data_IF_592685581661
#
_entry.id   IF_592685581661
#
_cell.length_a   1.000
_cell.length_b   1.000
_cell.length_c   1.000
_cell.angle_alpha   90.00
_cell.angle_beta   90.00
_cell.angle_gamma   90.00
#
_symmetry.space_group_name_H-M   'P 1'
#
loop_
_entity.id
_entity.type
_entity.pdbx_description
1 polymer ?
#
# COMPACT_ATOMS: atom_id res chain seq x y z
N UNK A 1 2.54 -13.63 -33.66
CA UNK A 1 2.63 -13.07 -32.32
C UNK A 1 2.16 -12.23 -31.82
N UNK A 2 1.15 -12.33 -31.22
CA UNK A 2 0.21 -11.18 -29.85
C UNK A 2 1.30 -10.73 -28.94
N UNK A 3 1.37 -9.38 -29.14
CA UNK A 3 1.81 -8.51 -28.18
C UNK A 3 0.60 -8.25 -27.42
N UNK A 4 0.77 -8.96 -26.11
CA UNK A 4 -0.24 -8.43 -25.11
C UNK A 4 0.35 -7.52 -24.22
N UNK A 5 -0.55 -6.31 -24.00
CA UNK A 5 0.26 -5.28 -23.36
C UNK A 5 0.06 -5.85 -21.83
N UNK A 6 1.13 -5.90 -20.99
CA UNK A 6 1.65 -6.72 -20.00
C UNK A 6 0.46 -5.42 -19.28
N UNK A 7 -0.56 -6.20 -18.67
CA UNK A 7 -1.66 -5.54 -18.04
C UNK A 7 -0.88 -5.79 -16.16
N UNK A 8 -0.74 -4.21 -15.99
CA UNK A 8 -0.28 -3.99 -14.68
C UNK A 8 -1.14 -4.66 -13.42
N UNK A 9 -0.91 -5.19 -12.38
CA UNK A 9 -1.19 -5.62 -11.37
C UNK A 9 -1.21 -4.18 -10.04
N UNK A 10 -2.52 -3.80 -9.39
CA UNK A 10 -2.27 -2.54 -8.76
C UNK A 10 -3.13 -2.90 -7.79
N UNK A 11 -2.75 -3.12 -6.66
CA UNK A 11 -3.38 -4.11 -5.61
C UNK A 11 -3.88 -2.74 -4.18
N UNK A 12 -5.37 -2.21 -3.95
CA UNK A 12 -5.71 -1.29 -3.27
C UNK A 12 -6.19 -1.70 -1.58
N UNK A 13 -5.34 -1.35 -0.46
CA UNK A 13 -6.27 -1.98 0.48
C UNK A 13 -5.98 -1.04 1.52
N UNK A 14 -6.99 -1.23 3.10
CA UNK A 14 -6.83 -0.19 3.99
C UNK A 14 -5.62 -0.02 4.91
N UNK A 15 -3.94 -1.14 4.52
CA UNK A 15 -3.22 -1.38 5.32
C UNK A 15 -1.75 -1.65 4.31
N UNK A 16 -1.16 -1.15 4.35
CA UNK A 16 0.22 -1.86 3.30
C UNK A 16 1.04 -2.16 4.45
N UNK A 17 1.47 -3.38 4.19
CA UNK A 17 3.06 -4.10 5.19
C UNK A 17 3.93 -3.07 5.04
N UNK A 18 4.92 -2.43 6.32
CA UNK A 18 6.27 -2.28 5.84
C UNK A 18 6.81 -3.37 4.96
N UNK A 19 7.26 -2.46 4.00
CA UNK A 19 8.43 -3.27 2.89
C UNK A 19 9.83 -3.50 3.64
N UNK A 20 10.20 -3.02 5.28
CA UNK A 20 11.49 -3.22 5.41
C UNK A 20 11.69 -5.04 5.65
N UNK A 21 12.62 -5.47 5.50
CA UNK A 21 12.68 -6.78 5.64
C UNK A 21 13.22 -6.74 7.33
N UNK A 22 12.35 -7.49 8.12
CA UNK A 22 12.74 -8.09 9.28
C UNK A 22 11.54 -7.72 10.37
N UNK A 23 10.53 -6.84 9.84
CA UNK A 23 8.98 -6.69 10.37
C UNK A 23 8.12 -7.66 10.18
N UNK A 24 7.79 -7.77 10.76
CA UNK A 24 6.78 -8.79 11.03
C UNK A 24 5.14 -8.55 10.18
N UNK A 25 5.36 -8.45 9.41
CA UNK A 25 3.97 -8.57 8.88
C UNK A 25 2.82 -9.00 9.43
N UNK A 26 1.96 -7.96 9.73
CA UNK A 26 0.76 -8.06 10.39
C UNK A 26 -0.24 -8.13 9.54
N UNK A 27 -0.55 -9.73 9.93
CA UNK A 27 -2.01 -10.52 9.23
C UNK A 27 -1.82 -11.08 7.95
N UNK A 28 -2.98 -12.02 7.76
CA UNK A 28 -3.17 -13.22 6.48
C UNK A 28 -3.16 -12.20 5.21
N UNK A 29 -4.09 -10.95 4.71
CA UNK A 29 -4.24 -10.17 4.07
C UNK A 29 -3.04 -9.77 3.28
N UNK A 30 -1.82 -9.23 4.01
CA UNK A 30 -0.69 -7.99 3.97
C UNK A 30 0.37 -9.51 3.12
N UNK A 31 0.02 -10.62 4.36
CA UNK A 31 1.21 -12.53 3.58
C UNK A 31 0.92 -12.53 2.10
N UNK A 32 -0.53 -12.90 2.12
CA UNK A 32 -0.87 -13.13 0.41
C UNK A 32 -0.77 -11.92 -0.92
N UNK A 33 -0.83 -11.09 -0.36
CA UNK A 33 -1.03 -9.92 -1.24
C UNK A 33 0.99 -9.44 -1.35
N UNK A 34 1.51 -9.83 -0.76
CA UNK A 34 3.39 -10.11 -0.53
C UNK A 34 3.23 -11.07 -1.52
N UNK A 35 3.02 -11.95 -1.40
CA UNK A 35 2.92 -13.41 -2.09
C UNK A 35 2.66 -13.20 -3.26
N UNK A 36 1.27 -12.42 -3.34
CA UNK A 36 0.93 -12.34 -5.16
C UNK A 36 1.72 -11.24 -6.04
N UNK A 37 2.53 -10.09 -5.18
CA UNK A 37 3.11 -9.25 -5.85
C UNK A 37 4.63 -9.67 -6.07
N UNK A 38 5.28 -10.62 -5.15
CA UNK A 38 6.38 -11.40 -5.59
C UNK A 38 6.48 -12.60 -6.92
N UNK A 39 4.95 -12.99 -6.95
CA UNK A 39 5.21 -13.61 -8.53
C UNK A 39 4.63 -13.22 -9.62
N UNK A 40 3.80 -12.03 -9.77
CA UNK A 40 3.41 -11.18 -11.08
C UNK A 40 3.97 -9.81 -10.95
N UNK A 41 4.83 -9.06 -10.00
CA UNK A 41 5.24 -8.13 -9.71
C UNK A 41 3.75 -7.78 -9.41
N UNK A 42 4.04 -5.76 -9.63
CA UNK A 42 3.19 -4.86 -9.69
C UNK A 42 3.14 -3.72 -8.36
N UNK A 43 2.21 -2.73 -8.36
CA UNK A 43 2.27 -1.84 -7.07
C UNK A 43 1.39 -2.28 -6.24
N UNK A 44 1.62 -1.69 -4.72
CA UNK A 44 0.36 -2.12 -3.83
C UNK A 44 0.31 -0.38 -3.51
N UNK A 45 -0.79 -0.06 -2.96
CA UNK A 45 -1.03 1.10 -2.52
C UNK A 45 -2.22 0.84 -1.27
N UNK A 46 -1.75 1.92 -0.01
CA UNK A 46 -2.54 2.02 0.86
C UNK A 46 -2.72 2.30 2.02
N UNK A 47 -2.92 2.39 3.33
CA UNK A 47 -2.59 3.32 4.31
C UNK A 47 -0.96 3.28 5.10
N UNK A 48 -0.52 3.83 5.41
CA UNK A 48 1.06 3.93 5.72
C UNK A 48 0.75 2.98 7.40
N UNK A 49 -0.48 3.63 7.85
CA UNK A 49 -0.56 3.32 9.62
C UNK A 49 -0.26 4.50 9.99
N UNK A 50 -0.04 5.44 9.45
CA UNK A 50 0.07 6.61 10.61
C UNK A 50 -0.89 7.59 10.15
N UNK A 51 -1.05 8.56 11.30
CA UNK A 51 -2.18 9.43 12.02
C UNK A 51 -1.57 10.57 11.79
N UNK A 52 -1.78 11.56 10.52
CA UNK A 52 -1.19 12.77 10.70
C UNK A 52 -2.18 14.12 11.45
N UNK A 53 -0.88 14.44 12.87
CA UNK A 53 -1.91 15.56 13.61
C UNK A 53 -2.91 16.36 12.69
N UNK A 54 -4.10 16.91 13.12
CA UNK A 54 -4.46 17.81 13.19
C UNK A 54 -3.87 19.33 12.41
N UNK A 55 -4.12 19.62 11.53
CA UNK A 55 -3.69 21.22 10.75
C UNK A 55 -4.30 22.03 11.61
N UNK A 56 -3.81 22.26 12.89
CA UNK A 56 -4.83 23.25 13.56
C UNK A 56 -5.14 24.44 12.92
N UNK A 57 -5.82 24.57 11.40
CA UNK A 57 -6.24 25.92 11.38
C UNK A 57 -6.05 27.36 11.90
N UNK A 58 -5.29 28.28 11.50
CA UNK A 58 -5.88 29.21 12.43
C UNK A 58 -7.22 29.79 12.36
N UNK A 59 -7.50 30.18 13.18
CA UNK A 59 -8.45 30.77 13.04
C UNK A 59 -8.82 32.14 12.09
N UNK A 60 -9.75 31.95 11.26
CA UNK A 60 -9.99 32.98 10.52
C UNK A 60 -9.81 34.65 11.06
N UNK A 61 -8.98 35.52 10.68
CA UNK A 61 -9.34 37.19 11.12
C UNK A 61 -10.57 37.51 11.40
N UNK A 62 -10.82 37.57 12.43
CA UNK A 62 -12.43 38.39 12.67
C UNK A 62 -12.40 39.93 12.11
#
# INVERSE_FOLDING_TARGET
>A
MSFQPSSRLIVVSNRVAPIMEGEPTAGGLAAGVMDALRQKGGRWFGWSGQVVPDMVTPPLPV
#
